data_IF_247831982650
#
_entry.id   IF_247831982650
#
_cell.length_a   1.000
_cell.length_b   1.000
_cell.length_c   1.000
_cell.angle_alpha   90.00
_cell.angle_beta   90.00
_cell.angle_gamma   90.00
#
_symmetry.space_group_name_H-M   'P 1'
#
loop_
_entity.id
_entity.type
_entity.pdbx_description
1 polymer ?
#
# COMPACT_ATOMS: atom_id res chain seq x y z
N UNK A 1 -8.10 -19.41 -37.16
CA UNK A 1 -7.39 -20.22 -35.87
C UNK A 1 -6.63 -19.15 -35.21
N UNK A 2 -7.47 -18.02 -34.69
CA UNK A 2 -6.98 -17.28 -33.76
C UNK A 2 -6.16 -17.89 -33.23
N UNK A 3 -4.99 -17.11 -33.08
CA UNK A 3 -3.61 -17.80 -31.75
C UNK A 3 -4.20 -16.79 -30.96
N UNK A 4 -4.67 -17.15 -29.86
CA UNK A 4 -5.43 -16.47 -28.44
C UNK A 4 -3.73 -15.84 -27.86
N UNK A 5 -4.02 -14.78 -27.92
CA UNK A 5 -3.33 -13.45 -27.03
C UNK A 5 -3.16 -14.55 -25.77
N UNK A 6 -1.72 -14.94 -25.44
CA UNK A 6 -1.98 -15.34 -24.15
C UNK A 6 -1.70 -13.60 -23.22
N UNK A 7 -3.07 -13.53 -22.53
CA UNK A 7 -2.89 -12.23 -21.93
C UNK A 7 -2.17 -12.67 -20.47
N UNK A 8 -0.76 -11.79 -20.82
CA UNK A 8 -0.28 -11.84 -19.62
C UNK A 8 -1.23 -11.61 -18.03
N UNK A 9 -0.62 -12.58 -17.52
CA UNK A 9 -1.30 -12.39 -16.42
C UNK A 9 -1.29 -11.34 -15.81
N UNK A 10 -2.75 -10.63 -15.73
CA UNK A 10 -2.82 -8.93 -15.77
C UNK A 10 -1.98 -8.44 -13.95
N UNK A 11 -1.20 -8.02 -14.14
CA UNK A 11 -0.23 -7.36 -13.39
C UNK A 11 -0.86 -6.89 -12.16
N UNK A 12 -0.73 -7.63 -10.83
CA UNK A 12 -1.56 -7.09 -9.37
C UNK A 12 -1.30 -5.60 -9.00
N UNK A 13 -2.14 -4.84 -9.32
CA UNK A 13 -2.09 -3.41 -8.34
C UNK A 13 -1.45 -3.13 -7.14
N UNK A 14 -1.22 -2.20 -6.80
CA UNK A 14 -1.31 -1.88 -5.56
C UNK A 14 -2.30 -2.30 -4.23
N UNK A 15 -3.62 -2.20 -4.99
CA UNK A 15 -4.60 -2.26 -4.46
C UNK A 15 -4.34 -4.00 -3.98
N UNK A 16 -4.21 -4.59 -4.57
CA UNK A 16 -4.94 -5.94 -4.46
C UNK A 16 -3.44 -6.83 -3.87
N UNK A 17 -2.01 -6.26 -4.24
CA UNK A 17 -0.78 -6.19 -3.14
C UNK A 17 -1.11 -5.95 -1.82
N UNK A 18 -1.81 -4.64 -1.59
CA UNK A 18 -2.24 -4.60 -0.16
C UNK A 18 -2.90 -4.96 0.50
N UNK A 19 -4.34 -5.65 0.27
CA UNK A 19 -5.63 -5.87 0.25
C UNK A 19 -5.01 -7.51 0.85
N UNK A 20 -4.06 -7.99 0.00
CA UNK A 20 -3.49 -9.68 0.41
C UNK A 20 -2.50 -9.36 1.42
N UNK A 21 -1.31 -8.40 1.82
CA UNK A 21 -0.21 -8.27 2.84
C UNK A 21 -1.01 -8.39 4.10
N UNK A 22 -2.08 -7.44 4.07
CA UNK A 22 -3.33 -6.75 5.44
C UNK A 22 -3.99 -8.13 5.92
N UNK A 23 -3.62 -9.25 5.41
CA UNK A 23 -4.66 -10.50 5.67
C UNK A 23 -3.97 -10.69 7.22
N UNK A 24 -2.54 -10.61 7.21
CA UNK A 24 -1.95 -11.55 8.48
C UNK A 24 -1.68 -10.27 9.29
N UNK A 25 -1.27 -9.71 9.15
CA UNK A 25 -0.47 -8.52 9.94
C UNK A 25 -1.14 -6.88 9.25
N UNK A 26 -0.71 -5.64 10.28
CA UNK A 26 -1.29 -4.24 9.69
C UNK A 26 -0.17 -3.98 8.28
N UNK A 27 -0.39 -2.92 7.64
CA UNK A 27 0.06 -2.61 6.42
C UNK A 27 0.50 -0.96 6.47
N UNK A 28 2.20 -1.05 6.81
CA UNK A 28 2.92 0.36 6.77
C UNK A 28 2.32 1.21 5.54
N UNK A 29 1.76 2.57 5.92
CA UNK A 29 1.84 3.60 4.77
C UNK A 29 2.83 3.70 3.60
N UNK A 30 4.00 3.31 4.34
CA UNK A 30 5.46 3.19 3.17
C UNK A 30 4.78 2.08 2.30
N UNK A 31 4.81 0.75 2.61
CA UNK A 31 3.95 -0.08 1.70
C UNK A 31 3.33 -0.23 0.60
N UNK A 32 2.06 1.23 1.33
CA UNK A 32 1.26 1.31 0.08
C UNK A 32 1.55 2.37 -0.84
N UNK A 33 2.78 3.23 -0.54
CA UNK A 33 3.58 4.10 -1.39
C UNK A 33 4.11 3.24 -1.93
N UNK A 34 5.08 2.23 -1.49
CA UNK A 34 5.83 1.60 -2.11
C UNK A 34 5.32 0.84 -3.46
N UNK A 35 4.10 0.00 -2.73
CA UNK A 35 3.74 -0.26 -4.43
C UNK A 35 3.08 0.52 -5.15
N UNK A 36 2.68 1.65 -5.07
CA UNK A 36 2.57 2.52 -6.13
C UNK A 36 3.52 3.22 -6.91
N UNK A 37 4.17 3.38 -6.20
CA UNK A 37 5.99 3.22 -6.61
C UNK A 37 6.44 2.80 -7.67
N UNK A 38 6.31 1.37 -7.33
CA UNK A 38 6.58 0.46 -8.59
C UNK A 38 6.34 0.49 -9.54
N UNK A 39 5.01 0.73 -9.46
CA UNK A 39 3.39 0.89 -10.65
C UNK A 39 3.61 1.73 -11.20
N UNK A 40 4.33 3.21 -11.16
CA UNK A 40 4.75 4.38 -11.78
C UNK A 40 6.16 4.54 -11.43
N UNK A 41 6.99 3.83 -11.45
CA UNK A 41 8.11 4.12 -11.52
C UNK A 41 8.93 4.97 -12.13
N UNK A 42 8.10 5.63 -13.54
CA UNK A 42 8.78 6.63 -14.21
C UNK A 42 8.18 7.97 -13.80
N UNK A 43 7.17 8.13 -12.93
CA UNK A 43 6.49 9.55 -12.40
C UNK A 43 6.86 9.99 -11.22
N UNK A 44 6.94 11.28 -11.03
CA UNK A 44 7.07 12.55 -10.14
C UNK A 44 6.29 11.80 -9.11
N UNK A 45 7.23 12.55 -8.08
CA UNK A 45 6.77 12.11 -6.43
C UNK A 45 5.42 12.42 -6.40
N UNK A 46 4.98 13.74 -6.51
CA UNK A 46 3.59 14.27 -6.36
C UNK A 46 2.39 13.11 -6.66
N UNK A 47 2.80 12.64 -7.83
CA UNK A 47 1.85 11.85 -8.51
C UNK A 47 1.98 10.34 -8.03
N UNK A 48 2.49 9.78 -7.57
CA UNK A 48 2.74 8.61 -6.89
C UNK A 48 2.09 9.14 -5.15
N UNK A 49 2.56 10.04 -4.97
CA UNK A 49 2.11 10.32 -3.36
C UNK A 49 0.36 10.97 -3.64
N UNK A 50 0.15 11.48 -4.88
CA UNK A 50 -1.98 11.75 -5.07
C UNK A 50 -2.36 10.39 -5.05
N UNK A 51 -1.65 9.35 -5.82
CA UNK A 51 -2.24 8.26 -6.16
C UNK A 51 -2.08 7.54 -4.88
N UNK A 52 -1.29 7.04 -3.90
CA UNK A 52 -0.74 6.74 -2.86
C UNK A 52 -1.93 6.74 -1.69
N UNK A 53 -2.69 8.34 -1.56
CA UNK A 53 -3.75 8.81 -0.82
C UNK A 53 -4.95 8.29 -1.17
N UNK A 54 -5.13 8.60 -2.78
CA UNK A 54 -6.64 8.15 -3.59
C UNK A 54 -6.68 6.65 -3.27
N UNK A 55 -5.55 5.62 -3.27
CA UNK A 55 -5.80 4.22 -3.05
C UNK A 55 -6.37 4.15 -1.46
N UNK A 56 -5.68 5.05 -0.44
CA UNK A 56 -6.01 4.95 1.14
C UNK A 56 -7.66 5.54 1.13
N UNK A 57 -7.70 6.09 0.22
CA UNK A 57 -9.51 6.90 0.61
C UNK A 57 -10.69 6.08 0.41
N UNK A 58 -10.18 5.10 -1.40
CA UNK A 58 -10.55 4.43 -1.58
C UNK A 58 -11.10 2.87 -0.68
N UNK A 59 -9.83 2.56 -0.26
CA UNK A 59 -9.62 1.44 0.71
C UNK A 59 -10.88 1.83 1.73
N UNK A 60 -10.62 3.13 2.56
CA UNK A 60 -11.37 3.63 3.49
C UNK A 60 -12.93 3.87 2.80
N UNK A 61 -13.60 4.31 2.11
CA UNK A 61 -14.65 4.31 1.60
C UNK A 61 -15.27 3.53 1.33
N UNK A 62 -14.39 2.46 0.57
CA UNK A 62 -15.12 1.11 0.87
C UNK A 62 -15.21 0.41 2.03
N UNK A 63 -15.20 0.97 3.26
CA UNK A 63 -14.79 0.14 4.39
C UNK A 63 -13.74 -1.83 4.18
N UNK A 64 -12.74 -1.50 3.26
CA UNK A 64 -11.96 -2.87 3.12
C UNK A 64 -10.80 -2.49 4.17
N UNK A 65 -10.69 -0.94 4.65
CA UNK A 65 -9.61 -0.89 5.69
C UNK A 65 -10.15 0.30 6.79
N UNK A 66 -9.42 0.05 8.09
CA UNK A 66 -8.64 1.65 9.00
C UNK A 66 -7.70 1.62 8.86
N UNK A 67 -7.47 3.46 8.91
CA UNK A 67 -6.35 3.87 9.35
C UNK A 67 -5.94 4.15 10.66
N UNK A 68 -4.32 4.09 11.28
CA UNK A 68 -4.36 3.89 12.66
C UNK A 68 -3.37 4.44 12.76
N UNK A 69 -2.68 4.01 14.64
CA UNK A 69 -1.56 4.05 14.38
C UNK A 69 -1.20 3.25 15.57
N UNK A 70 0.38 2.35 15.79
CA UNK A 70 0.04 1.46 16.91
C UNK A 70 0.95 2.17 17.81
N UNK A 71 0.35 1.10 19.37
CA UNK A 71 0.61 1.36 20.96
C UNK A 71 0.94 0.13 21.62
N UNK A 72 1.65 0.46 22.66
CA UNK A 72 2.16 -0.77 23.38
C UNK A 72 3.43 -1.38 22.70
N UNK A 73 4.33 -0.55 22.10
CA UNK A 73 5.42 -0.82 21.46
C UNK A 73 4.78 -1.97 20.11
N UNK A 74 3.76 -1.61 19.53
CA UNK A 74 3.65 -2.05 18.30
C UNK A 74 2.67 -3.33 18.48
N UNK A 75 2.18 -4.06 19.83
CA UNK A 75 1.15 -5.23 20.10
C UNK A 75 -0.19 -4.71 19.75
N UNK A 76 -0.52 -3.51 19.69
CA UNK A 76 -2.14 -3.20 19.48
C UNK A 76 -2.46 -1.56 18.69
N UNK A 77 -3.40 -2.47 17.56
CA UNK A 77 -4.12 -1.18 16.45
C UNK A 77 -4.71 -0.08 17.21
N UNK A 78 -4.51 1.29 17.05
CA UNK A 78 -5.65 2.05 17.68
C UNK A 78 -5.82 2.88 16.71
N UNK A 79 -7.28 2.65 15.79
CA UNK A 79 -8.28 3.18 14.82
C UNK A 79 -8.31 5.01 14.93
N UNK A 80 -8.02 5.93 13.82
CA UNK A 80 -8.48 7.32 13.91
C UNK A 80 -9.72 7.23 14.27
N UNK A 81 -10.18 7.77 15.39
CA UNK A 81 -12.17 7.89 14.98
C UNK A 81 -12.76 9.34 14.87
N UNK A 82 -12.10 9.72 13.17
CA UNK A 82 -12.07 10.98 12.51
C UNK A 82 -13.29 10.41 11.65
N UNK A 83 -14.24 11.66 11.01
CA UNK A 83 -14.39 11.35 9.89
C UNK A 83 -13.59 11.09 8.45
N UNK A 84 -14.00 10.38 7.61
CA UNK A 84 -13.27 10.27 6.04
C UNK A 84 -12.36 11.76 5.77
N UNK A 85 -13.58 12.72 5.80
CA UNK A 85 -12.68 14.34 5.67
C UNK A 85 -11.30 14.55 6.40
N UNK A 86 -11.57 14.59 7.60
CA UNK A 86 -10.57 14.90 8.67
C UNK A 86 -9.44 13.68 8.60
N UNK A 87 -9.60 12.70 8.69
CA UNK A 87 -8.29 11.44 8.15
C UNK A 87 -7.91 11.75 7.07
N UNK A 88 -8.51 12.12 6.07
CA UNK A 88 -7.60 12.07 4.45
C UNK A 88 -6.86 13.69 4.78
N UNK A 89 -7.12 14.64 5.75
CA UNK A 89 -6.52 15.96 6.05
C UNK A 89 -5.21 15.39 6.88
N UNK A 90 -5.85 14.64 7.55
CA UNK A 90 -4.19 14.42 8.79
C UNK A 90 -3.42 13.92 8.03
N UNK A 91 -3.85 12.52 7.12
CA UNK A 91 -2.75 11.58 6.52
C UNK A 91 -1.97 12.45 4.94
N UNK A 92 -2.81 13.92 5.23
CA UNK A 92 -1.92 14.50 3.85
C UNK A 92 -0.67 14.74 5.04
N UNK A 93 -0.93 15.46 5.77
CA UNK A 93 0.29 16.44 7.15
C UNK A 93 1.12 15.13 7.48
N UNK A 94 0.84 13.87 7.60
CA UNK A 94 1.42 12.62 7.92
C UNK A 94 2.06 12.55 6.66
N UNK A 95 1.99 11.71 5.47
CA UNK A 95 2.41 11.75 4.41
C UNK A 95 3.44 12.95 3.89
N UNK A 96 2.67 13.57 3.19
CA UNK A 96 2.94 14.48 2.51
C UNK A 96 4.08 15.58 2.83
N UNK A 97 3.81 16.35 4.40
CA UNK A 97 4.22 17.18 4.41
C UNK A 97 5.46 16.98 5.37
N UNK A 98 5.26 15.54 6.10
CA UNK A 98 6.34 14.81 6.31
C UNK A 98 7.06 13.75 5.58
N UNK A 99 7.15 14.14 4.13
CA UNK A 99 7.81 12.78 3.58
C UNK A 99 8.81 12.43 3.56
N UNK A 100 9.71 13.54 3.81
CA UNK A 100 11.22 13.48 4.00
C UNK A 100 11.81 13.31 5.45
N UNK A 101 10.90 13.35 6.38
CA UNK A 101 11.14 12.35 7.75
C UNK A 101 11.44 11.23 7.69
N UNK A 102 12.19 10.75 7.10
CA UNK A 102 12.79 9.03 7.55
C UNK A 102 12.37 8.38 8.72
N UNK A 103 12.69 9.29 9.40
CA UNK A 103 11.99 8.02 11.24
C UNK A 103 10.55 8.64 11.24
N UNK A 104 10.32 9.58 10.51
CA UNK A 104 8.32 9.52 11.07
C UNK A 104 7.70 8.76 10.02
N UNK A 105 6.68 9.54 8.98
CA UNK A 105 5.91 8.61 8.10
C UNK A 105 5.78 7.17 8.10
N UNK A 106 6.90 6.66 7.58
CA UNK A 106 7.14 5.53 7.04
C UNK A 106 7.04 4.71 8.40
N UNK A 107 6.96 4.68 9.43
CA UNK A 107 6.95 3.91 10.99
C UNK A 107 5.46 4.49 11.50
N UNK A 108 5.32 5.37 11.84
CA UNK A 108 3.98 5.66 12.50
C UNK A 108 2.66 5.54 11.69
N UNK A 109 2.37 5.38 10.67
CA UNK A 109 1.10 5.33 10.33
C UNK A 109 0.62 3.98 9.12
N UNK A 110 -0.53 3.35 9.52
CA UNK A 110 -0.81 1.73 9.62
C UNK A 110 -2.39 1.60 9.14
N UNK A 111 -2.53 0.65 8.22
CA UNK A 111 -3.74 -0.10 7.93
C UNK A 111 -4.12 -1.07 8.47
N UNK A 112 -5.07 -1.22 9.06
CA UNK A 112 -6.04 -2.90 9.05
C UNK A 112 -7.17 -2.96 8.25
N UNK A 113 -6.60 -3.64 8.03
CA UNK A 113 -8.30 -4.13 7.32
C UNK A 113 -9.23 -4.54 7.87
N UNK A 114 -10.55 -4.32 7.43
CA UNK A 114 -11.30 -4.82 8.07
C UNK A 114 -11.89 -6.47 7.69
N UNK A 115 -12.78 -6.57 7.99
CA UNK A 115 -13.04 -8.65 7.57
C UNK A 115 -13.77 -8.21 6.10
N UNK A 116 -14.22 -7.50 5.51
CA UNK A 116 -15.00 -7.01 4.63
C UNK A 116 -13.48 -7.42 3.04
N UNK A 117 -12.01 -5.80 4.06
CA UNK A 117 -11.27 -6.10 3.24
C UNK A 117 -10.06 -7.26 2.93
N UNK A 118 -10.06 -8.43 4.28
CA UNK A 118 -9.40 -9.85 4.33
C UNK A 118 -10.23 -10.43 3.36
N UNK A 119 -11.60 -10.47 2.94
CA UNK A 119 -12.53 -11.48 2.32
C UNK A 119 -12.13 -11.09 1.26
N UNK A 120 -11.83 -9.57 0.57
CA UNK A 120 -11.69 -9.58 -0.80
C UNK A 120 -10.03 -9.45 -1.20
N UNK A 121 -9.53 -9.76 -0.23
CA UNK A 121 -7.63 -9.93 -0.73
C UNK A 121 -7.29 -11.21 -0.16
N UNK A 122 -8.37 -12.02 -0.27
CA UNK A 122 -8.37 -13.66 -0.26
C UNK A 122 -8.33 -13.73 -1.51
N UNK A 123 -9.43 -13.25 -2.28
CA UNK A 123 -9.77 -13.50 -3.58
C UNK A 123 -8.42 -13.16 -4.78
N UNK A 124 -7.52 -12.34 -3.95
CA UNK A 124 -6.26 -12.18 -4.91
C UNK A 124 -4.71 -13.21 -4.85
N UNK A 125 -5.06 -13.79 -3.29
CA UNK A 125 -3.61 -14.66 -2.71
C UNK A 125 -3.64 -15.44 -3.86
N UNK A 126 -3.67 -16.39 -4.96
CA UNK A 126 -3.23 -17.01 -5.77
C UNK A 126 -2.29 -16.35 -6.89
N UNK A 127 -2.73 -14.84 -7.18
CA UNK A 127 -2.16 -14.46 -7.90
C UNK A 127 -0.88 -13.97 -7.44
N UNK A 128 -1.13 -13.37 -6.37
CA UNK A 128 -0.25 -12.76 -5.22
C UNK A 128 0.73 -13.73 -5.00
N UNK A 129 0.79 -14.86 -4.78
CA UNK A 129 1.62 -16.19 -4.42
C UNK A 129 2.54 -16.51 -5.98
N UNK A 130 1.90 -16.36 -6.87
CA UNK A 130 2.51 -16.35 -8.25
C UNK A 130 3.35 -15.17 -8.90
N UNK A 131 3.01 -13.80 -8.34
CA UNK A 131 3.84 -12.66 -8.34
C UNK A 131 5.16 -12.62 -7.80
N UNK A 132 4.52 -13.20 -6.44
CA UNK A 132 5.98 -13.22 -5.25
C UNK A 132 7.47 -14.47 -6.33
N UNK A 133 6.27 -15.21 -6.29
CA UNK A 133 7.63 -16.53 -6.76
C UNK A 133 8.46 -15.68 -8.07
N UNK A 134 7.36 -15.31 -8.89
CA UNK A 134 8.18 -14.58 -10.13
C UNK A 134 9.48 -13.46 -10.01
N UNK A 135 9.35 -12.86 -8.65
CA UNK A 135 10.03 -12.21 -8.25
C UNK A 135 11.20 -12.36 -7.70
N UNK A 136 10.88 -13.39 -6.88
CA UNK A 136 11.72 -14.38 -6.44
C UNK A 136 12.75 -15.05 -7.16
N UNK A 137 12.49 -15.73 -8.41
CA UNK A 137 13.08 -16.27 -8.80
C UNK A 137 13.48 -15.42 -10.00
N UNK A 138 13.14 -13.73 -10.26
CA UNK A 138 14.21 -12.44 -10.95
C UNK A 138 15.12 -12.02 -9.79
N UNK A 139 14.88 -12.22 -8.56
CA UNK A 139 16.20 -11.59 -7.59
C UNK A 139 15.94 -10.28 -6.96
N UNK A 140 14.46 -10.29 -7.65
CA UNK A 140 13.73 -8.84 -7.33
C UNK A 140 12.88 -8.49 -6.28
N UNK A 141 12.53 -9.73 -5.25
CA UNK A 141 11.84 -9.15 -3.94
C UNK A 141 12.27 -8.10 -3.56
N UNK A 142 13.47 -7.57 -3.39
CA UNK A 142 13.96 -6.80 -2.35
C UNK A 142 14.77 -5.31 -3.72
N UNK A 143 14.05 -5.50 -4.54
CA UNK A 143 14.49 -3.81 -5.21
C UNK A 143 14.04 -2.64 -5.12
N UNK A 144 15.01 -2.14 -4.95
CA UNK A 144 14.40 -0.44 -3.98
C UNK A 144 13.67 0.28 -5.28
N UNK A 145 12.63 1.03 -4.84
CA UNK A 145 12.02 2.04 -5.40
C UNK A 145 12.93 3.16 -5.87
N UNK A 146 12.81 3.77 -7.27
CA UNK A 146 13.58 4.94 -7.75
C UNK A 146 13.81 5.95 -6.88
N UNK A 147 15.24 6.46 -6.40
CA UNK A 147 15.28 7.15 -5.49
C UNK A 147 14.66 8.79 -4.92
N UNK A 148 14.53 9.15 -6.62
CA UNK A 148 13.27 10.33 -6.45
C UNK A 148 11.56 10.10 -5.76
N UNK A 149 11.94 8.93 -5.42
CA UNK A 149 10.24 8.43 -4.91
C UNK A 149 10.60 7.99 -3.47
N UNK A 150 11.82 7.92 -3.23
CA UNK A 150 11.96 7.62 -1.52
C UNK A 150 12.37 8.98 -0.75
N UNK A 151 11.92 9.09 0.61
CA UNK A 151 12.15 10.48 1.23
C UNK A 151 13.74 10.53 1.07
N UNK A 152 14.00 11.82 1.18
CA UNK A 152 15.31 12.51 1.39
C UNK A 152 16.07 11.86 2.55
N UNK A 153 17.03 11.56 2.61
CA UNK A 153 18.18 11.35 4.08
C UNK A 153 18.80 12.50 4.48
#
# INVERSE_FOLDING_TARGET
MDAGRIEEPEALSAREKVLVEGQHDWVKLWDVHRHIAEENSSSALIDAQRKTLGLVESLLRERLAEVGVLRGHGSRFEPWRSDLTETMKRLTVEYIDNFDDHAGWPWTVWLRLTDAGRTTGAGYEPAYRRWLDELRAQGQEYQVIPARLQPRS
#
